data_IF_545024893910
#
_entry.id   IF_545024893910
#
_cell.length_a   1.000
_cell.length_b   1.000
_cell.length_c   1.000
_cell.angle_alpha   90.00
_cell.angle_beta   90.00
_cell.angle_gamma   90.00
#
_symmetry.space_group_name_H-M   'P 1'
#
loop_
_entity.id
_entity.type
_entity.pdbx_description
1 polymer ?
#
# COMPACT_ATOMS: atom_id res chain seq x y z
N UNK A 1 0.53 -4.92 2.62
CA UNK A 1 1.73 -4.62 3.29
C UNK A 1 1.59 -6.32 4.01
N UNK A 2 2.70 -7.43 4.02
CA UNK A 2 2.78 -8.21 4.13
C UNK A 2 3.35 -8.24 6.14
N UNK A 3 2.87 -9.12 6.69
CA UNK A 3 2.66 -8.87 8.34
C UNK A 3 4.41 -9.59 8.46
N UNK A 4 4.46 -8.04 9.46
CA UNK A 4 6.32 -8.45 9.94
C UNK A 4 6.22 -9.94 10.61
N UNK A 5 5.10 -11.13 11.16
CA UNK A 5 5.25 -11.54 12.23
C UNK A 5 5.82 -12.85 11.54
N UNK A 6 6.21 -13.08 9.82
CA UNK A 6 6.46 -13.57 9.20
C UNK A 6 8.59 -13.57 9.33
N UNK A 7 9.39 -12.46 9.89
CA UNK A 7 10.64 -12.24 10.33
C UNK A 7 10.77 -13.30 11.32
N UNK A 8 9.91 -13.81 11.79
CA UNK A 8 10.00 -14.34 13.43
C UNK A 8 9.20 -15.93 13.07
N UNK A 9 8.58 -16.02 12.51
CA UNK A 9 7.39 -17.39 12.28
C UNK A 9 8.16 -18.29 10.87
N UNK A 10 8.41 -17.08 10.35
CA UNK A 10 8.96 -18.03 8.87
C UNK A 10 10.00 -17.59 8.02
N UNK A 11 10.91 -16.76 8.59
CA UNK A 11 12.26 -16.19 7.88
C UNK A 11 12.67 -16.46 6.54
N UNK A 12 12.41 -18.36 6.43
CA UNK A 12 13.05 -19.04 5.20
C UNK A 12 11.98 -18.75 3.65
N UNK A 13 10.64 -18.64 4.08
CA UNK A 13 9.94 -18.12 3.03
C UNK A 13 10.41 -16.63 3.13
N UNK A 14 10.57 -15.87 3.58
CA UNK A 14 10.68 -14.36 3.24
C UNK A 14 12.01 -14.25 2.60
N UNK A 15 13.42 -14.91 2.40
CA UNK A 15 13.94 -15.30 1.98
C UNK A 15 14.21 -15.91 0.83
N UNK A 16 13.31 -16.82 0.83
CA UNK A 16 13.15 -17.60 -0.95
C UNK A 16 12.64 -16.48 -1.54
N UNK A 17 11.32 -15.59 -1.03
CA UNK A 17 10.77 -14.84 -1.74
C UNK A 17 11.09 -13.71 -2.77
N UNK A 18 12.36 -13.83 -1.59
CA UNK A 18 13.10 -12.54 -2.40
C UNK A 18 13.69 -12.68 -3.21
N UNK A 19 14.69 -13.85 -3.05
CA UNK A 19 15.68 -14.77 -4.35
C UNK A 19 14.89 -14.97 -5.33
N UNK A 20 13.35 -15.59 -5.28
CA UNK A 20 12.86 -15.74 -6.55
C UNK A 20 12.40 -14.80 -7.33
N UNK A 21 12.40 -13.26 -6.19
CA UNK A 21 12.02 -12.02 -7.11
C UNK A 21 13.24 -11.18 -7.63
N UNK A 22 14.46 -11.92 -7.09
CA UNK A 22 15.62 -11.43 -7.32
C UNK A 22 15.57 -10.00 -6.84
N UNK A 23 15.09 -10.14 -5.67
CA UNK A 23 15.34 -8.64 -4.57
C UNK A 23 16.62 -8.30 -3.84
N UNK A 24 17.55 -7.82 -3.78
CA UNK A 24 18.48 -7.49 -2.50
C UNK A 24 18.15 -6.69 -1.70
N UNK A 25 17.49 -6.99 -0.44
CA UNK A 25 17.49 -6.45 0.54
C UNK A 25 17.95 -7.03 2.26
N UNK A 26 18.24 -6.38 2.62
CA UNK A 26 19.05 -6.73 4.03
C UNK A 26 18.09 -7.10 4.70
N UNK A 27 17.82 -8.53 5.61
CA UNK A 27 16.64 -9.41 5.73
C UNK A 27 17.49 -9.44 7.44
N UNK A 28 18.81 -9.41 7.22
CA UNK A 28 19.13 -10.09 8.93
C UNK A 28 19.28 -8.13 9.82
N UNK A 29 19.49 -7.11 8.64
CA UNK A 29 19.09 -6.13 9.16
C UNK A 29 17.98 -5.68 9.82
N UNK A 30 16.67 -5.94 8.83
CA UNK A 30 15.58 -5.86 9.52
C UNK A 30 15.02 -7.24 10.79
N UNK A 31 15.66 -8.52 10.65
CA UNK A 31 15.84 -8.77 12.20
C UNK A 31 16.11 -8.27 13.14
N UNK A 32 17.50 -7.66 12.83
CA UNK A 32 17.73 -6.99 14.34
C UNK A 32 16.86 -5.55 14.62
N UNK A 33 16.72 -4.84 13.58
CA UNK A 33 15.99 -3.56 13.75
C UNK A 33 14.19 -4.42 14.49
N UNK A 34 13.49 -5.22 13.91
CA UNK A 34 12.35 -5.78 14.75
C UNK A 34 12.82 -6.26 16.46
N UNK A 35 14.36 -6.88 16.92
CA UNK A 35 14.42 -7.31 18.44
C UNK A 35 14.68 -5.77 18.88
N UNK A 36 15.34 -4.93 18.36
CA UNK A 36 15.62 -3.82 18.80
C UNK A 36 14.55 -3.32 19.06
N UNK A 37 13.41 -2.75 18.42
CA UNK A 37 11.91 -2.28 18.60
C UNK A 37 11.44 -3.04 19.80
N UNK A 38 11.37 -4.33 19.36
CA UNK A 38 10.40 -5.20 20.65
C UNK A 38 11.37 -4.88 21.85
N UNK A 39 12.49 -5.03 22.29
CA UNK A 39 13.11 -4.42 23.70
C UNK A 39 12.85 -3.06 23.89
N UNK A 40 12.75 -2.45 23.50
CA UNK A 40 12.25 -1.00 23.47
C UNK A 40 10.54 -0.86 24.03
N UNK A 41 10.20 -1.30 23.12
CA UNK A 41 8.57 -1.51 23.45
C UNK A 41 8.16 -2.45 24.80
N UNK A 42 9.12 -3.52 25.10
CA UNK A 42 8.77 -4.11 26.38
C UNK A 42 9.43 -2.61 27.82
N UNK A 43 10.19 -2.63 27.10
CA UNK A 43 11.16 -1.58 28.52
C UNK A 43 10.02 -0.32 28.59
N UNK A 44 9.11 0.40 27.37
CA UNK A 44 8.19 1.35 27.96
C UNK A 44 6.97 0.45 28.37
N UNK A 45 6.52 -0.37 27.96
CA UNK A 45 5.31 -1.07 28.69
C UNK A 45 5.44 -1.08 30.22
N UNK A 46 6.68 -1.97 30.66
CA UNK A 46 7.14 -1.87 32.21
C UNK A 46 7.26 -0.45 32.72
N UNK A 47 7.63 0.17 31.85
CA UNK A 47 8.08 1.52 32.69
C UNK A 47 6.22 2.22 32.73
N UNK A 48 5.56 2.04 31.94
CA UNK A 48 4.07 2.20 32.09
C UNK A 48 3.19 1.57 33.12
N UNK A 49 3.62 0.27 33.06
CA UNK A 49 3.46 -0.30 34.43
C UNK A 49 3.48 -0.06 35.98
N UNK A 50 5.11 0.25 35.90
CA UNK A 50 5.31 1.07 37.02
C UNK A 50 4.85 2.39 37.39
N UNK A 51 4.79 3.07 36.68
CA UNK A 51 3.62 4.60 36.45
C UNK A 51 2.72 4.19 37.33
N UNK A 52 1.90 3.53 36.42
CA UNK A 52 0.54 2.93 36.68
C UNK A 52 0.47 2.67 38.24
N UNK A 53 1.47 2.00 39.07
CA UNK A 53 1.38 1.76 40.39
C UNK A 53 1.84 2.67 41.13
N UNK A 54 3.00 3.35 40.78
CA UNK A 54 3.25 4.78 41.44
C UNK A 54 1.63 5.67 41.78
N UNK A 55 1.30 5.39 40.51
CA UNK A 55 -0.16 6.40 40.67
C UNK A 55 -1.00 5.95 41.66
N UNK A 56 -1.01 4.95 41.80
CA UNK A 56 -1.99 4.04 42.76
C UNK A 56 -1.60 4.34 44.55
N UNK A 57 -0.30 4.16 44.71
CA UNK A 57 0.43 4.28 45.37
C UNK A 57 0.39 5.93 46.16
N UNK A 58 0.52 7.07 45.46
CA UNK A 58 -0.09 8.53 45.41
C UNK A 58 -1.29 8.51 45.86
N UNK A 59 -2.11 8.28 45.10
CA UNK A 59 -3.60 8.13 45.75
C UNK A 59 -4.26 7.72 47.14
N UNK A 60 -2.75 6.99 47.50
CA UNK A 60 -2.91 6.12 49.21
C UNK A 60 -2.01 6.82 50.15
N UNK A 61 -1.06 8.02 49.71
CA UNK A 61 -0.05 8.35 50.49
C UNK A 61 -0.14 9.79 50.73
N UNK A 62 0.17 10.45 51.81
CA UNK A 62 0.17 11.61 52.54
C UNK A 62 1.32 12.29 52.99
N UNK A 63 1.74 13.82 53.13
CA UNK A 63 3.29 14.39 53.73
C UNK A 63 4.26 13.88 52.72
N UNK A 64 5.70 13.95 53.29
CA UNK A 64 6.88 13.54 52.38
C UNK A 64 6.78 12.34 51.44
N UNK A 65 6.02 11.16 51.74
CA UNK A 65 6.01 9.61 51.18
C UNK A 65 5.24 10.38 49.57
N UNK A 66 4.19 11.13 50.18
CA UNK A 66 3.51 11.69 48.60
C UNK A 66 4.56 12.46 47.53
N UNK A 67 5.07 13.49 48.40
CA UNK A 67 5.83 13.91 47.51
C UNK A 67 7.14 13.13 47.24
N UNK A 68 7.58 12.45 47.46
CA UNK A 68 8.99 11.53 46.72
C UNK A 68 8.24 10.60 45.64
N UNK A 69 6.77 10.11 45.83
CA UNK A 69 6.36 9.14 44.90
C UNK A 69 5.85 10.08 43.65
N UNK A 70 5.36 11.68 43.76
CA UNK A 70 5.65 12.55 42.49
C UNK A 70 6.36 12.49 41.95
N UNK A 71 8.05 12.74 42.70
CA UNK A 71 8.87 12.74 41.47
C UNK A 71 9.68 11.58 40.87
N UNK A 72 8.98 10.50 41.74
CA UNK A 72 9.02 9.33 40.79
C UNK A 72 8.61 8.95 40.02
N UNK A 73 7.28 9.58 40.00
CA UNK A 73 6.46 9.10 38.83
C UNK A 73 6.54 10.12 37.42
N UNK A 74 6.98 11.50 37.89
CA UNK A 74 7.63 12.43 36.81
C UNK A 74 8.62 11.98 36.18
N UNK A 75 9.79 11.53 37.03
CA UNK A 75 10.93 10.46 36.34
C UNK A 75 10.91 9.72 35.16
N UNK A 76 9.74 8.55 35.57
CA UNK A 76 9.19 7.80 35.16
C UNK A 76 8.21 7.97 33.69
N UNK A 77 7.60 8.87 33.38
CA UNK A 77 6.90 10.04 32.78
C UNK A 77 7.75 9.99 31.84
N UNK A 78 8.80 11.15 32.24
CA UNK A 78 10.19 11.75 30.60
C UNK A 78 10.61 9.85 30.52
N UNK A 79 10.56 9.59 31.60
CA UNK A 79 11.60 7.82 30.82
C UNK A 79 10.62 7.21 29.85
N UNK A 80 9.67 6.79 29.77
CA UNK A 80 8.39 6.73 29.20
C UNK A 80 8.25 7.27 27.52
N UNK A 81 8.22 8.68 28.00
CA UNK A 81 8.08 9.80 26.88
C UNK A 81 9.89 9.21 25.48
N UNK A 82 10.52 9.26 26.58
CA UNK A 82 12.15 9.04 25.66
C UNK A 82 12.10 7.65 25.01
N UNK A 83 11.78 6.67 26.04
CA UNK A 83 11.47 5.00 25.15
C UNK A 83 10.18 5.23 24.15
N UNK A 84 9.27 5.87 24.18
CA UNK A 84 8.79 6.10 23.15
C UNK A 84 9.28 6.52 21.78
N UNK A 85 9.84 7.85 22.11
CA UNK A 85 10.54 8.90 20.57
C UNK A 85 11.33 7.62 20.38
N UNK A 86 12.14 6.78 20.98
CA UNK A 86 13.28 6.07 20.20
C UNK A 86 12.89 4.81 19.89
N UNK A 87 10.90 4.18 20.11
CA UNK A 87 10.52 3.05 20.08
C UNK A 87 10.03 3.75 18.23
N UNK A 88 9.76 5.35 18.21
CA UNK A 88 8.92 5.80 16.76
C UNK A 88 10.15 6.19 15.77
N UNK A 89 11.16 6.08 16.23
CA UNK A 89 12.77 6.19 15.20
C UNK A 89 12.93 4.92 14.63
N UNK A 90 12.87 3.89 15.68
CA UNK A 90 13.32 2.41 15.09
C UNK A 90 12.32 2.18 14.28
N UNK A 91 10.45 2.09 14.68
CA UNK A 91 9.59 2.29 14.30
C UNK A 91 10.05 2.44 12.06
N UNK A 92 10.19 3.60 12.36
CA UNK A 92 10.22 4.07 11.19
C UNK A 92 11.79 3.69 9.93
N UNK A 93 12.15 3.47 10.88
CA UNK A 93 13.99 2.82 10.33
C UNK A 93 13.42 1.51 9.56
N UNK A 94 12.81 0.79 10.07
CA UNK A 94 11.84 -0.24 10.08
C UNK A 94 11.55 -0.72 8.83
N UNK A 95 10.21 0.46 8.90
CA UNK A 95 9.25 0.44 7.95
C UNK A 95 9.86 0.83 6.36
N UNK A 96 11.03 2.05 6.64
CA UNK A 96 11.52 2.62 5.31
C UNK A 96 11.84 1.29 4.56
N UNK A 97 12.09 -0.31 4.97
CA UNK A 97 12.65 -1.40 4.59
C UNK A 97 11.77 -1.89 3.93
N UNK A 98 10.81 -2.35 5.36
CA UNK A 98 9.91 -3.42 5.22
C UNK A 98 8.82 -2.98 4.01
N UNK A 99 8.32 -1.78 3.87
CA UNK A 99 7.35 -1.25 2.77
C UNK A 99 7.87 -1.85 1.26
N UNK A 100 9.11 -2.02 1.05
CA UNK A 100 9.40 -2.65 0.00
C UNK A 100 9.51 -3.93 -0.10
N UNK A 101 9.22 -4.64 1.06
CA UNK A 101 9.08 -6.11 0.51
C UNK A 101 7.87 -6.57 0.30
N UNK A 102 7.49 -6.70 -0.99
CA UNK A 102 6.62 -7.38 -2.12
C UNK A 102 5.54 -8.89 -1.10
N UNK A 103 4.70 -8.69 -1.48
CA UNK A 103 3.63 -10.25 -0.85
C UNK A 103 4.56 -11.50 -0.96
N UNK A 104 4.36 -12.94 -0.46
CA UNK A 104 4.82 -13.81 -0.78
C UNK A 104 4.49 -14.47 -2.51
N UNK A 105 5.43 -14.93 -2.67
CA UNK A 105 5.13 -15.61 -4.49
C UNK A 105 4.47 -16.80 -4.04
N UNK A 106 3.58 -17.20 -4.65
CA UNK A 106 2.56 -18.63 -4.62
C UNK A 106 3.71 -19.92 -5.30
N UNK A 107 3.79 -20.75 -4.62
CA UNK A 107 4.83 -22.02 -4.75
C UNK A 107 3.92 -22.35 -6.60
N UNK A 108 3.47 -22.24 -7.19
CA UNK A 108 2.98 -22.79 -8.32
C UNK A 108 3.28 -21.78 -9.25
N UNK A 109 3.88 -20.15 -8.82
CA UNK A 109 4.57 -19.34 -9.82
C UNK A 109 5.83 -19.44 -10.42
N UNK A 110 6.20 -19.73 -11.96
CA UNK A 110 7.68 -19.84 -12.13
C UNK A 110 8.10 -18.95 -11.84
N UNK A 111 9.54 -19.40 -11.26
CA UNK A 111 10.70 -18.28 -11.11
C UNK A 111 11.44 -17.38 -12.53
N UNK A 112 11.58 -16.28 -12.11
CA UNK A 112 11.88 -15.63 -13.55
C UNK A 112 11.79 -14.00 -13.74
N UNK A 113 12.69 -13.71 -14.46
CA UNK A 113 13.16 -12.04 -14.15
C UNK A 113 12.39 -11.46 -15.49
N UNK A 114 11.68 -12.23 -16.17
CA UNK A 114 11.04 -11.16 -16.98
C UNK A 114 9.13 -11.96 -17.52
N UNK A 115 8.67 -11.35 -18.00
CA UNK A 115 7.30 -11.66 -18.68
C UNK A 115 7.54 -13.21 -19.64
N UNK A 116 8.56 -12.94 -20.20
CA UNK A 116 8.83 -13.84 -21.15
C UNK A 116 9.11 -15.66 -19.99
N UNK A 117 9.33 -15.34 -18.82
CA UNK A 117 9.51 -16.61 -18.26
C UNK A 117 8.08 -17.09 -17.52
N UNK A 118 7.05 -16.27 -17.78
CA UNK A 118 5.52 -16.79 -17.50
C UNK A 118 5.23 -18.15 -18.20
N UNK A 119 4.81 -19.15 -17.56
CA UNK A 119 4.29 -20.31 -18.03
C UNK A 119 2.89 -20.00 -18.61
N UNK A 120 2.40 -20.64 -19.68
CA UNK A 120 1.16 -20.26 -20.48
C UNK A 120 0.56 -21.39 -19.64
N UNK A 121 -0.42 -21.57 -18.93
CA UNK A 121 -1.32 -22.40 -18.06
C UNK A 121 -2.41 -23.26 -19.26
N UNK A 122 -3.13 -21.74 -19.90
CA UNK A 122 -4.15 -22.65 -20.67
C UNK A 122 -4.25 -21.86 -22.32
N UNK A 123 -4.57 -22.37 -22.94
CA UNK A 123 -5.05 -21.65 -24.26
C UNK A 123 -6.81 -21.94 -24.97
N UNK A 124 -7.31 -21.12 -24.96
CA UNK A 124 -9.23 -21.44 -25.35
C UNK A 124 -9.30 -20.45 -26.30
N UNK A 125 -9.93 -21.43 -27.20
CA UNK A 125 -9.96 -20.97 -28.61
C UNK A 125 -8.76 -21.06 -29.70
N UNK A 126 -9.05 -20.94 -30.89
CA UNK A 126 -8.20 -20.64 -32.23
C UNK A 126 -7.57 -19.25 -32.61
N UNK A 127 -6.45 -18.90 -32.15
CA UNK A 127 -5.64 -17.74 -32.88
C UNK A 127 -5.55 -17.60 -34.28
N UNK A 128 -6.55 -16.79 -34.72
CA UNK A 128 -6.22 -16.40 -36.39
C UNK A 128 -5.46 -15.97 -36.47
N UNK A 129 -4.71 -15.97 -37.35
CA UNK A 129 -3.42 -15.20 -37.97
C UNK A 129 -4.37 -14.26 -39.29
N UNK A 130 -4.25 -13.01 -38.36
CA UNK A 130 -4.60 -11.83 -39.30
C UNK A 130 -3.48 -11.16 -40.24
N UNK A 131 -3.67 -11.29 -41.17
CA UNK A 131 -2.98 -10.19 -42.57
C UNK A 131 -3.11 -8.86 -41.90
N UNK A 132 -1.85 -7.58 -41.87
CA UNK A 132 -2.25 -6.60 -41.60
C UNK A 132 -3.16 -5.86 -40.20
N UNK A 133 -2.70 -6.56 -39.23
CA UNK A 133 -3.23 -6.51 -38.12
C UNK A 133 -3.19 -5.01 -37.62
N UNK A 134 -4.69 -4.05 -37.19
CA UNK A 134 -4.46 -2.88 -37.00
C UNK A 134 -4.92 -3.01 -35.21
N UNK A 135 -4.02 -2.21 -34.82
CA UNK A 135 -4.60 -1.86 -33.07
C UNK A 135 -5.28 -1.12 -32.79
N UNK A 136 -5.61 -0.76 -31.59
CA UNK A 136 -7.05 -0.48 -31.28
C UNK A 136 -7.42 1.31 -31.69
N UNK A 137 -5.94 1.69 -31.86
CA UNK A 137 -5.67 3.12 -31.93
C UNK A 137 -6.38 3.49 -33.43
N UNK A 138 -5.25 3.11 -34.32
CA UNK A 138 -5.58 2.64 -35.80
C UNK A 138 -6.91 2.48 -36.12
N UNK A 139 -7.53 1.70 -35.71
CA UNK A 139 -8.77 1.20 -35.86
C UNK A 139 -10.08 2.43 -35.46
N UNK A 140 -9.56 2.92 -34.36
CA UNK A 140 -10.58 4.24 -33.46
C UNK A 140 -10.49 5.41 -34.56
N UNK A 141 -9.14 5.70 -34.67
CA UNK A 141 -8.70 6.98 -35.41
C UNK A 141 -9.27 6.79 -37.34
N UNK A 142 -9.23 5.74 -38.01
CA UNK A 142 -9.98 5.26 -39.08
C UNK A 142 -11.65 5.40 -39.00
N UNK A 143 -12.50 4.93 -38.16
CA UNK A 143 -13.69 5.29 -37.80
C UNK A 143 -13.86 6.69 -37.29
N UNK A 144 -13.18 7.27 -36.78
CA UNK A 144 -13.44 8.52 -36.28
C UNK A 144 -14.04 8.58 -34.99
N UNK A 145 -13.89 7.82 -34.47
CA UNK A 145 -14.06 7.17 -33.10
C UNK A 145 -13.11 7.42 -31.65
N UNK A 146 -11.81 8.04 -32.28
CA UNK A 146 -10.33 8.25 -31.43
C UNK A 146 -10.06 9.70 -31.90
N UNK A 147 -9.72 10.53 -31.27
CA UNK A 147 -8.58 11.88 -31.58
C UNK A 147 -7.70 11.68 -30.43
N UNK A 148 -6.40 11.46 -30.62
CA UNK A 148 -5.33 11.72 -29.37
C UNK A 148 -4.41 12.70 -29.39
N UNK A 149 -4.74 13.35 -30.96
CA UNK A 149 -3.86 14.72 -30.86
C UNK A 149 -4.63 16.13 -30.29
N UNK A 150 -5.21 16.38 -30.40
CA UNK A 150 -6.36 17.06 -30.25
C UNK A 150 -6.33 16.70 -28.40
N UNK A 151 -6.84 15.52 -27.96
CA UNK A 151 -6.32 15.38 -26.88
C UNK A 151 -4.89 15.84 -26.13
N UNK A 152 -3.98 15.69 -27.07
CA UNK A 152 -2.36 15.62 -26.29
C UNK A 152 -2.47 17.87 -26.34
N UNK A 153 -2.80 18.55 -27.29
CA UNK A 153 -3.18 19.65 -27.17
C UNK A 153 -4.01 20.29 -25.73
N UNK A 154 -4.70 19.99 -25.39
CA UNK A 154 -5.60 20.32 -24.43
C UNK A 154 -5.40 19.93 -23.09
N UNK A 155 -4.45 18.34 -22.89
CA UNK A 155 -4.24 17.97 -22.03
C UNK A 155 -3.22 17.22 -21.95
N UNK A 156 -2.35 17.55 -22.61
CA UNK A 156 -0.97 16.63 -22.64
C UNK A 156 -0.99 15.25 -23.22
N UNK A 157 -0.19 14.79 -22.97
CA UNK A 157 0.43 13.19 -23.55
C UNK A 157 -0.52 11.84 -22.87
N UNK A 158 -1.08 10.76 -23.58
CA UNK A 158 -1.65 9.98 -23.00
C UNK A 158 -3.44 10.24 -22.89
N UNK A 159 -3.76 11.34 -23.05
CA UNK A 159 -5.67 11.72 -22.95
C UNK A 159 -5.88 11.21 -24.74
N UNK A 160 -6.80 11.11 -24.37
CA UNK A 160 -7.94 11.17 -25.58
C UNK A 160 -9.13 11.62 -25.46
N UNK A 161 -9.49 11.93 -26.90
CA UNK A 161 -11.12 12.02 -27.26
C UNK A 161 -11.39 9.92 -27.64
N UNK A 162 -12.89 10.60 -27.33
CA UNK A 162 -13.64 8.89 -27.69
C UNK A 162 -15.14 9.87 -28.37
N UNK A 163 -15.39 9.12 -29.46
CA UNK A 163 -16.47 9.57 -30.15
C UNK A 163 -18.08 9.12 -30.69
N UNK A 164 -18.92 9.44 -31.04
CA UNK A 164 -19.87 9.08 -31.29
C UNK A 164 -20.61 7.45 -30.46
N UNK A 165 -20.60 6.49 -31.70
CA UNK A 165 -21.09 4.78 -31.21
C UNK A 165 -19.86 4.42 -29.98
N UNK A 166 -18.54 4.84 -29.65
CA UNK A 166 -18.01 4.56 -29.09
C UNK A 166 -18.30 4.90 -27.54
N UNK A 167 -18.59 6.30 -27.32
CA UNK A 167 -19.19 6.14 -26.20
C UNK A 167 -19.94 5.82 -25.80
N UNK A 168 -21.03 5.18 -26.41
CA UNK A 168 -22.40 4.70 -26.05
C UNK A 168 -21.95 2.98 -25.80
N UNK A 169 -20.42 2.34 -26.26
CA UNK A 169 -20.41 1.09 -26.47
C UNK A 169 -19.72 1.17 -24.85
N UNK A 170 -19.07 2.30 -24.73
CA UNK A 170 -18.34 2.47 -22.82
C UNK A 170 -19.40 2.41 -21.95
N UNK A 171 -20.41 3.39 -21.78
CA UNK A 171 -21.48 3.65 -21.19
C UNK A 171 -22.42 2.37 -21.18
N UNK A 172 -22.95 1.85 -22.48
CA UNK A 172 -23.49 0.65 -22.06
C UNK A 172 -22.61 -0.81 -21.52
N UNK A 173 -21.37 -0.90 -21.92
CA UNK A 173 -20.44 -1.54 -20.64
C UNK A 173 -20.46 -1.41 -19.46
N UNK A 174 -20.46 -0.16 -18.86
CA UNK A 174 -20.57 0.07 -17.21
C UNK A 174 -21.87 -0.78 -16.97
N UNK A 175 -22.87 -0.18 -17.30
CA UNK A 175 -24.55 -0.33 -17.37
C UNK A 175 -24.61 -1.96 -17.03
N UNK A 176 -24.21 -2.58 -17.97
CA UNK A 176 -24.06 -3.97 -18.42
C UNK A 176 -23.38 -4.48 -17.34
N UNK A 177 -22.09 -4.15 -16.90
CA UNK A 177 -21.24 -4.87 -15.61
C UNK A 177 -21.92 -4.27 -14.15
N UNK A 178 -22.28 -3.45 -14.15
CA UNK A 178 -23.33 -2.98 -12.77
C UNK A 178 -24.15 -4.26 -12.52
N UNK A 179 -25.37 -4.20 -14.00
CA UNK A 179 -26.21 -4.84 -13.61
C UNK A 179 -25.91 -6.75 -13.29
N UNK A 180 -24.84 -6.97 -14.14
CA UNK A 180 -24.18 -8.42 -13.81
C UNK A 180 -23.73 -8.45 -12.09
N UNK A 181 -23.12 -7.55 -11.41
CA UNK A 181 -22.31 -7.45 -10.29
C UNK A 181 -23.39 -7.32 -9.63
N UNK A 182 -24.39 -6.88 -9.96
CA UNK A 182 -26.02 -6.55 -8.48
C UNK A 182 -26.45 -7.81 -9.03
N UNK A 183 -26.53 -8.53 -9.85
CA UNK A 183 -27.19 -9.88 -9.98
C UNK A 183 -26.56 -11.04 -9.06
N UNK A 184 -25.00 -10.91 -8.40
CA UNK A 184 -24.62 -11.71 -7.36
C UNK A 184 -24.03 -11.16 -6.34
N UNK A 185 -25.30 -9.86 -5.73
CA UNK A 185 -25.04 -9.49 -4.14
C UNK A 185 -23.69 -8.28 -3.91
N UNK A 186 -23.27 -7.80 -5.57
CA UNK A 186 -22.15 -6.86 -5.22
C UNK A 186 -23.15 -5.51 -5.17
N UNK A 187 -22.88 -4.80 -4.04
CA UNK A 187 -23.35 -3.55 -4.23
C UNK A 187 -22.64 -2.21 -4.47
N UNK A 188 -23.57 -1.97 -6.13
CA UNK A 188 -23.21 -0.74 -7.01
C UNK A 188 -22.17 0.31 -6.04
N UNK A 189 -21.18 0.90 -5.70
CA UNK A 189 -20.83 2.37 -5.54
C UNK A 189 -20.06 3.36 -6.29
N UNK A 190 -20.16 4.72 -5.94
CA UNK A 190 -19.53 5.51 -6.92
C UNK A 190 -18.69 6.46 -5.55
N UNK A 191 -17.19 5.75 -5.42
CA UNK A 191 -16.20 6.44 -4.61
C UNK A 191 -15.49 7.51 -4.96
N UNK A 192 -15.28 8.57 -4.16
CA UNK A 192 -14.60 9.79 -4.13
C UNK A 192 -13.75 9.77 -5.28
N UNK A 193 -12.98 10.81 -6.10
CA UNK A 193 -11.86 10.55 -7.38
C UNK A 193 -10.80 11.06 -6.81
N UNK A 194 -10.87 12.04 -5.45
CA UNK A 194 -10.09 12.86 -4.33
C UNK A 194 -9.76 11.74 -3.39
N UNK A 195 -7.94 11.42 -2.92
CA UNK A 195 -8.11 10.96 -1.35
C UNK A 195 -6.68 11.59 -1.11
N UNK A 196 -6.50 10.93 0.10
CA UNK A 196 -5.49 11.74 0.92
C UNK A 196 -4.74 10.51 0.77
N UNK A 197 -3.32 11.02 1.11
CA UNK A 197 -2.07 10.03 0.65
C UNK A 197 -1.73 8.62 1.75
N UNK A 198 -2.68 8.43 3.02
CA UNK A 198 -2.97 7.61 3.53
C UNK A 198 -3.46 6.32 2.46
N UNK A 199 -4.35 6.64 1.51
CA UNK A 199 -5.33 5.74 0.99
C UNK A 199 -4.78 5.20 0.16
N UNK A 200 -3.28 6.15 -0.68
CA UNK A 200 -2.59 5.81 -2.08
C UNK A 200 -1.73 4.71 -0.73
N UNK A 201 -0.67 5.04 0.05
CA UNK A 201 -0.41 3.84 0.99
C UNK A 201 -1.07 2.56 1.28
N UNK A 202 -2.36 2.87 1.99
CA UNK A 202 -2.56 2.03 2.07
C UNK A 202 -2.81 0.49 1.27
N UNK A 203 -2.82 1.03 0.33
CA UNK A 203 -3.09 0.09 -1.06
C UNK A 203 -1.79 0.00 -2.38
N UNK A 204 -1.24 0.05 -1.81
CA UNK A 204 0.34 0.06 -1.84
C UNK A 204 0.93 0.88 -3.29
N UNK A 205 0.22 2.00 -3.68
CA UNK A 205 0.79 3.05 -4.67
C UNK A 205 1.82 3.72 -4.66
N UNK A 206 1.85 4.64 -2.93
CA UNK A 206 3.08 5.11 -2.38
C UNK A 206 3.95 3.95 -1.29
N UNK A 207 5.38 3.92 -1.56
CA UNK A 207 5.76 5.44 -2.43
C UNK A 207 6.09 5.42 -3.52
N UNK A 208 5.86 4.04 -4.22
CA UNK A 208 6.72 3.85 -5.40
C UNK A 208 6.02 4.52 -6.56
N UNK A 209 4.59 4.51 -7.11
CA UNK A 209 4.04 5.17 -8.00
C UNK A 209 3.95 7.21 -7.36
N UNK A 210 4.58 7.41 -6.93
CA UNK A 210 4.45 8.67 -6.41
C UNK A 210 4.57 10.02 -7.43
N UNK A 211 5.49 9.32 -8.34
CA UNK A 211 5.52 10.32 -9.61
C UNK A 211 4.49 10.21 -10.52
N UNK A 212 3.80 8.87 -10.38
CA UNK A 212 2.95 8.84 -11.30
C UNK A 212 1.06 9.68 -11.37
N UNK A 213 0.84 9.66 -9.93
CA UNK A 213 -0.76 10.25 -9.78
C UNK A 213 -0.20 11.84 -9.05
N UNK A 214 -1.56 12.43 -10.05
CA UNK A 214 -1.40 13.74 -9.76
C UNK A 214 -1.81 14.35 -8.61
N UNK A 215 -1.15 15.07 -8.27
CA UNK A 215 -1.63 15.65 -6.84
C UNK A 215 -1.50 17.25 -6.87
N UNK A 216 -2.90 17.27 -5.76
CA UNK A 216 -3.35 18.79 -5.51
C UNK A 216 -2.54 19.96 -4.11
N UNK A 217 -1.57 20.14 -4.60
CA UNK A 217 -0.84 20.53 -3.23
C UNK A 217 -1.44 21.58 -2.45
N UNK A 218 -2.55 22.26 -2.50
CA UNK A 218 -3.23 23.17 -2.23
C UNK A 218 -4.26 22.47 -1.06
N UNK A 219 -4.84 21.35 -1.37
CA UNK A 219 -5.97 20.64 -0.69
C UNK A 219 -5.28 19.63 -0.48
N UNK A 220 -3.98 18.83 -0.26
CA UNK A 220 -3.29 18.04 0.67
C UNK A 220 -4.43 16.80 -0.15
N UNK A 221 -4.50 16.21 -1.48
CA UNK A 221 -5.59 15.51 -1.90
C UNK A 221 -4.44 15.40 -3.45
N UNK A 222 -5.23 14.14 -3.65
CA UNK A 222 -4.23 13.07 -4.64
C UNK A 222 -5.61 12.37 -6.13
N UNK A 223 -5.56 12.66 -6.91
CA UNK A 223 -6.38 12.01 -8.19
C UNK A 223 -6.17 10.66 -8.42
N UNK A 224 -7.25 9.71 -7.81
CA UNK A 224 -7.24 8.31 -8.27
C UNK A 224 -7.23 8.00 -9.74
N UNK A 225 -6.02 7.06 -9.52
CA UNK A 225 -5.78 5.92 -10.75
C UNK A 225 -6.66 4.90 -11.30
N UNK A 226 -7.51 4.35 -9.77
CA UNK A 226 -8.03 3.50 -9.95
C UNK A 226 -9.47 3.89 -8.46
N UNK A 227 -10.18 2.57 -8.82
CA UNK A 227 -11.54 2.82 -7.79
C UNK A 227 -11.15 2.16 -6.02
N UNK A 228 -9.99 1.04 -6.65
CA UNK A 228 -9.21 0.40 -5.45
C UNK A 228 -9.14 1.33 -4.35
N UNK A 229 -8.63 2.49 -4.88
CA UNK A 229 -7.85 2.72 -3.57
C UNK A 229 -8.83 3.50 -2.51
N UNK A 230 -9.86 4.01 -2.89
CA UNK A 230 -11.22 4.79 -2.39
C UNK A 230 -12.07 3.94 -1.14
N UNK A 231 -12.26 2.55 -2.17
CA UNK A 231 -12.89 1.50 -1.60
C UNK A 231 -11.78 0.25 -0.36
#
# INVERSE_FOLDING_TARGET
MLDQQILRNNLDALKDNLERRGLDIDIDFLVQQDEKKRAIKFEAEKARSEQKNIGKEISQSEGTKKEELLKKASVLSENVKLLNEKYDAEEKLFLEQWIKIPNLVDETSPTGATDQDNKEIKKVGEIKEIENIKNHLEIGESLNLIDVEKAAEVSGSRFSYIFGDLVKIELNLVSWVLEKLSNKEFTPTVPPVLVREEALFGTGFFPDDAEQVYEIPKDDLFLVGTSEVPL
#
